data_IF_262531446894
#
_entry.id   IF_262531446894
#
_cell.length_a   1.000
_cell.length_b   1.000
_cell.length_c   1.000
_cell.angle_alpha   90.00
_cell.angle_beta   90.00
_cell.angle_gamma   90.00
#
_symmetry.space_group_name_H-M   'P 1'
#
loop_
_entity.id
_entity.type
_entity.pdbx_description
1 polymer ?
#
# COMPACT_ATOMS: atom_id res chain seq x y z
N UNK A 1 14.65 -4.93 -12.12
CA UNK A 1 14.00 -5.24 -10.83
C UNK A 1 13.37 -3.70 -10.35
N UNK A 2 12.01 -4.39 -9.65
CA UNK A 2 11.21 -3.02 -9.18
C UNK A 2 11.93 -2.61 -8.33
N UNK A 3 11.47 -1.26 -7.73
CA UNK A 3 12.26 -0.10 -6.70
C UNK A 3 11.48 0.07 -5.91
N UNK A 4 11.17 0.67 -4.54
CA UNK A 4 10.91 1.57 -3.95
C UNK A 4 11.21 3.55 -3.96
N UNK A 5 12.55 3.64 -4.58
CA UNK A 5 12.70 4.87 -4.83
C UNK A 5 13.63 4.81 -6.11
N UNK A 6 13.80 5.86 -6.58
CA UNK A 6 14.36 5.64 -8.10
C UNK A 6 15.99 5.51 -8.11
N UNK A 7 16.32 5.15 -9.09
CA UNK A 7 17.44 4.60 -9.45
C UNK A 7 18.14 6.31 -8.71
N UNK A 8 19.98 5.93 -8.01
CA UNK A 8 20.14 4.09 -7.98
C UNK A 8 19.70 3.84 -6.54
N UNK A 9 18.50 3.75 -6.44
CA UNK A 9 18.23 3.32 -5.18
C UNK A 9 17.94 1.59 -5.42
N UNK A 10 17.74 0.90 -3.72
CA UNK A 10 17.57 0.08 -3.79
C UNK A 10 16.52 -1.07 -4.43
N UNK A 11 17.22 -2.07 -5.36
CA UNK A 11 16.39 -2.92 -6.35
C UNK A 11 15.52 -3.95 -5.12
N UNK A 12 14.15 -4.16 -5.52
CA UNK A 12 13.50 -5.55 -4.98
C UNK A 12 14.42 -6.96 -5.58
N UNK A 13 13.73 -7.73 -4.61
CA UNK A 13 13.59 -9.11 -5.70
C UNK A 13 12.67 -9.45 -6.20
N UNK A 14 12.34 -10.33 -6.92
CA UNK A 14 11.30 -10.81 -7.63
C UNK A 14 10.21 -10.76 -6.45
N UNK A 15 8.66 -10.49 -6.44
CA UNK A 15 7.83 -10.49 -5.37
C UNK A 15 6.55 -11.25 -5.96
N UNK A 16 5.84 -11.57 -5.43
CA UNK A 16 4.38 -12.11 -5.40
C UNK A 16 3.77 -11.46 -4.27
N UNK A 17 3.73 -11.70 -3.56
CA UNK A 17 3.28 -10.53 -2.75
C UNK A 17 4.43 -10.16 -1.33
N UNK A 18 4.18 -8.43 -1.51
CA UNK A 18 4.87 -7.72 -0.44
C UNK A 18 4.30 -7.30 0.76
N UNK A 19 4.93 -6.85 1.42
CA UNK A 19 4.23 -5.91 2.54
C UNK A 19 5.56 -4.58 2.87
N UNK A 20 4.99 -3.97 3.02
CA UNK A 20 5.59 -2.59 3.48
C UNK A 20 5.00 -1.68 4.41
N UNK A 21 5.61 -1.61 5.63
CA UNK A 21 5.42 -1.38 6.77
C UNK A 21 6.20 -0.47 7.76
N UNK A 22 5.35 0.14 8.22
CA UNK A 22 6.41 2.01 9.08
C UNK A 22 6.43 2.85 8.79
N UNK A 23 7.55 3.73 8.72
CA UNK A 23 7.49 5.34 8.04
C UNK A 23 8.52 5.27 6.69
N UNK A 24 8.21 4.44 5.75
CA UNK A 24 7.95 4.71 4.57
C UNK A 24 7.71 6.25 3.99
N UNK A 25 8.27 6.56 2.58
CA UNK A 25 8.72 7.58 2.36
C UNK A 25 7.26 7.73 1.24
N UNK A 26 6.48 8.82 1.13
CA UNK A 26 4.76 9.06 0.97
C UNK A 26 4.97 8.70 -0.71
N UNK A 27 5.78 8.99 -1.13
CA UNK A 27 6.16 8.66 -3.21
C UNK A 27 6.48 6.90 -2.90
N UNK A 28 6.92 6.34 -2.02
CA UNK A 28 7.60 5.15 -2.93
C UNK A 28 6.49 3.96 -3.39
N UNK A 29 4.79 4.01 -3.09
CA UNK A 29 3.90 3.19 -4.24
C UNK A 29 3.78 3.49 -5.44
N UNK A 30 4.70 4.89 -5.53
CA UNK A 30 4.49 5.71 -7.24
C UNK A 30 5.63 5.05 -7.67
N UNK A 31 6.49 5.37 -7.11
CA UNK A 31 8.07 4.83 -7.54
C UNK A 31 8.25 3.32 -7.89
N UNK A 32 7.46 2.57 -6.88
CA UNK A 32 7.20 1.11 -7.46
C UNK A 32 5.98 0.94 -8.29
N UNK A 33 5.32 1.56 -8.51
CA UNK A 33 4.42 1.39 -9.54
C UNK A 33 5.14 2.14 -11.24
N UNK A 34 5.61 3.05 -11.67
CA UNK A 34 6.79 3.31 -12.28
C UNK A 34 7.36 1.95 -12.62
N UNK A 35 8.44 1.89 -11.79
CA UNK A 35 9.19 0.80 -11.79
C UNK A 35 8.87 -0.62 -12.52
N UNK A 36 7.66 -0.93 -11.99
CA UNK A 36 6.76 -1.96 -12.69
C UNK A 36 6.42 -1.85 -14.33
N UNK A 37 5.87 -0.49 -14.54
CA UNK A 37 5.73 -0.31 -15.42
C UNK A 37 6.80 0.00 -16.61
N UNK A 38 8.00 0.50 -16.49
CA UNK A 38 9.04 0.45 -17.09
C UNK A 38 10.25 -0.47 -16.99
N UNK A 39 9.82 -1.30 -16.11
CA UNK A 39 10.59 -2.84 -16.62
C UNK A 39 9.68 -3.83 -17.84
N UNK A 40 8.67 -3.43 -17.58
CA UNK A 40 7.21 -4.27 -18.60
C UNK A 40 8.22 -4.47 -19.91
N UNK A 41 8.11 -5.62 -20.68
CA UNK A 41 7.71 -4.90 -22.08
C UNK A 41 6.92 -5.15 -22.72
N UNK A 42 5.39 -4.90 -21.88
CA UNK A 42 4.29 -4.24 -22.28
C UNK A 42 4.11 -3.19 -23.02
N UNK A 43 3.81 -2.67 -23.76
CA UNK A 43 3.35 -0.85 -23.83
C UNK A 43 2.06 -0.46 -23.01
N UNK A 44 1.26 -1.27 -22.95
CA UNK A 44 -0.14 -1.30 -22.27
C UNK A 44 -0.57 -1.41 -20.55
N UNK A 45 0.87 -1.84 -20.35
CA UNK A 45 0.63 -2.68 -18.69
C UNK A 45 0.14 -1.33 -17.84
N UNK A 46 -0.77 -1.57 -16.99
CA UNK A 46 -1.12 -0.34 -15.81
C UNK A 46 -0.93 -1.21 -14.34
N UNK A 47 -1.02 -0.37 -13.73
CA UNK A 47 -0.51 -0.51 -11.83
C UNK A 47 -2.06 0.40 -11.61
N UNK A 48 -2.41 -0.12 -10.53
CA UNK A 48 -3.61 -0.08 -9.54
C UNK A 48 -3.37 0.22 -7.98
N UNK A 49 -3.28 1.70 -7.44
CA UNK A 49 -3.21 1.88 -5.97
C UNK A 49 -4.43 2.22 -5.78
N UNK A 50 -5.18 1.67 -4.23
CA UNK A 50 -6.18 1.72 -3.61
C UNK A 50 -5.37 2.55 -2.49
N UNK A 51 -6.28 3.91 -2.02
CA UNK A 51 -6.16 4.26 -1.03
C UNK A 51 -7.46 4.99 -0.73
N UNK A 52 -7.21 4.92 1.06
CA UNK A 52 -8.27 5.45 1.56
C UNK A 52 -8.90 6.96 1.86
N UNK A 53 -8.02 7.71 0.94
CA UNK A 53 -8.23 9.25 1.27
C UNK A 53 -7.28 10.04 -0.30
N UNK A 54 -8.12 10.84 -0.70
CA UNK A 54 -7.27 11.18 -1.96
C UNK A 54 -6.27 12.55 -0.83
N UNK A 55 -7.30 13.06 -0.26
CA UNK A 55 -6.95 14.17 0.52
C UNK A 55 -5.47 14.02 1.65
N UNK A 56 -5.77 13.20 1.55
CA UNK A 56 -4.58 12.14 3.18
C UNK A 56 -3.09 12.41 2.10
N UNK A 57 -3.76 11.47 1.26
CA UNK A 57 -2.17 11.28 0.36
C UNK A 57 -2.01 12.30 -0.34
N UNK A 58 -2.54 13.25 -1.14
CA UNK A 58 -2.14 14.61 -1.63
C UNK A 58 -1.44 15.24 -0.67
N UNK A 59 -1.69 15.84 0.49
CA UNK A 59 -0.73 16.14 1.81
C UNK A 59 0.44 15.53 2.02
N UNK A 60 0.23 14.31 1.87
CA UNK A 60 1.56 13.69 2.34
C UNK A 60 2.93 13.86 1.29
N UNK A 61 2.25 13.36 -0.28
CA UNK A 61 3.04 14.07 -0.97
C UNK A 61 3.60 15.17 -1.26
N UNK A 62 2.46 16.24 -1.00
CA UNK A 62 3.22 18.06 -0.85
C UNK A 62 3.88 17.56 0.04
N UNK A 63 4.14 17.57 1.25
CA UNK A 63 4.76 17.54 3.03
C UNK A 63 6.08 16.81 2.89
N UNK A 64 5.79 15.61 2.03
CA UNK A 64 7.43 15.08 1.58
C UNK A 64 8.03 15.43 0.75
N UNK A 65 7.55 16.47 -0.58
CA UNK A 65 7.92 16.93 -1.91
C UNK A 65 9.48 16.53 -2.28
N UNK A 66 9.24 15.23 -2.77
CA UNK A 66 10.33 14.40 -3.69
C UNK A 66 11.02 15.70 -4.99
N UNK A 67 11.86 15.40 -4.85
CA UNK A 67 12.94 16.27 -5.60
C UNK A 67 12.78 15.11 -6.64
N UNK A 68 12.83 13.74 -6.95
CA UNK A 68 13.03 13.26 -8.25
C UNK A 68 11.41 13.41 -8.67
N UNK A 69 10.39 13.13 -8.48
CA UNK A 69 9.17 13.52 -8.82
C UNK A 69 8.75 15.09 -9.68
N UNK A 70 9.27 15.81 -8.86
CA UNK A 70 9.21 17.52 -9.47
C UNK A 70 9.88 17.55 -10.50
N UNK A 71 11.26 16.87 -10.38
CA UNK A 71 12.23 17.57 -11.28
C UNK A 71 11.80 16.28 -12.98
N UNK A 72 11.33 15.14 -12.80
CA UNK A 72 11.07 14.35 -13.58
C UNK A 72 9.81 14.17 -14.42
N UNK A 73 8.68 14.86 -13.21
CA UNK A 73 7.22 14.84 -13.84
C UNK A 73 6.93 15.58 -15.24
N UNK A 74 8.01 16.56 -15.44
CA UNK A 74 7.47 17.18 -16.69
C UNK A 74 8.06 16.11 -17.81
N UNK A 75 8.62 15.18 -17.83
CA UNK A 75 9.29 14.92 -18.97
C UNK A 75 8.13 13.74 -19.63
N UNK A 76 8.58 13.73 -21.01
CA UNK A 76 7.04 13.21 -21.23
C UNK A 76 7.02 11.12 -21.08
N UNK A 77 8.16 11.04 -20.99
CA UNK A 77 8.71 9.20 -20.58
C UNK A 77 7.95 9.35 -19.28
N UNK A 78 8.34 9.69 -18.08
CA UNK A 78 7.45 9.82 -17.40
C UNK A 78 5.57 9.94 -16.85
N UNK A 79 5.42 11.20 -17.48
CA UNK A 79 4.36 11.39 -18.05
C UNK A 79 3.46 10.06 -18.54
N UNK A 80 4.13 9.53 -19.22
CA UNK A 80 3.67 8.63 -20.03
C UNK A 80 3.58 7.26 -19.17
N UNK A 81 4.30 6.95 -18.45
CA UNK A 81 4.07 6.08 -17.04
C UNK A 81 3.56 6.08 -16.09
N UNK A 82 3.30 7.80 -15.49
CA UNK A 82 2.38 8.04 -14.43
C UNK A 82 1.16 7.76 -15.04
N UNK A 83 0.40 7.85 -16.60
CA UNK A 83 -0.65 8.42 -16.72
C UNK A 83 -1.13 6.73 -16.92
N UNK A 84 -0.60 5.81 -16.63
CA UNK A 84 -0.54 4.13 -16.72
C UNK A 84 -0.69 3.78 -15.29
N UNK A 85 -0.73 4.51 -14.55
CA UNK A 85 -0.91 4.65 -12.95
C UNK A 85 -2.21 5.00 -12.30
N UNK A 86 -3.30 3.98 -12.31
CA UNK A 86 -4.37 4.58 -11.65
C UNK A 86 -5.12 4.23 -10.31
N UNK A 87 -5.17 5.13 -9.72
CA UNK A 87 -5.58 5.56 -8.40
C UNK A 87 -7.43 5.47 -7.99
N UNK A 88 -7.46 4.32 -6.58
CA UNK A 88 -8.93 4.72 -6.57
C UNK A 88 -8.87 5.00 -4.75
N UNK A 89 -10.32 5.99 -4.39
CA UNK A 89 -10.39 6.29 -3.51
C UNK A 89 -11.38 5.56 -2.77
N UNK A 90 -11.39 4.03 -2.20
CA UNK A 90 -12.52 4.02 -1.36
C UNK A 90 -12.35 4.27 0.09
N UNK A 91 -13.67 5.03 0.02
CA UNK A 91 -13.98 5.39 1.47
C UNK A 91 -13.75 4.37 3.08
N UNK A 92 -14.40 3.43 2.68
CA UNK A 92 -14.31 1.95 3.60
C UNK A 92 -13.99 1.42 2.87
N UNK A 93 -13.74 0.10 3.78
CA UNK A 93 -13.80 -1.62 3.47
C UNK A 93 -14.28 -2.04 2.95
N UNK A 94 -15.68 -1.74 2.85
CA UNK A 94 -17.03 -1.96 2.26
C UNK A 94 -16.92 -1.87 0.68
N UNK A 95 -16.76 -0.59 0.71
CA UNK A 95 -16.16 0.04 -0.94
C UNK A 95 -15.16 -0.82 -1.52
N UNK A 96 -13.87 -0.95 -0.75
CA UNK A 96 -12.84 -1.32 -1.31
C UNK A 96 -13.00 -2.63 -1.94
N UNK A 97 -13.94 -3.71 -1.02
CA UNK A 97 -14.17 -4.83 -1.53
C UNK A 97 -15.37 -5.25 -2.50
N UNK A 98 -16.12 -3.89 -2.50
CA UNK A 98 -17.13 -4.16 -3.62
C UNK A 98 -16.49 -3.51 -4.80
N UNK A 99 -15.16 -3.04 -4.89
CA UNK A 99 -14.76 -2.85 -5.72
C UNK A 99 -13.94 -3.65 -6.08
N UNK A 100 -12.75 -3.77 -5.11
CA UNK A 100 -12.04 -5.19 -5.97
C UNK A 100 -13.50 -6.74 -6.44
N UNK A 101 -14.41 -6.85 -6.18
CA UNK A 101 -15.72 -7.39 -6.62
C UNK A 101 -16.24 -7.26 -8.34
N UNK A 102 -15.96 -5.77 -8.21
CA UNK A 102 -16.39 -5.27 -9.48
C UNK A 102 -15.39 -5.34 -10.30
N UNK A 103 -13.85 -5.43 -10.41
CA UNK A 103 -12.57 -5.23 -11.34
C UNK A 103 -13.25 -6.58 -12.00
N UNK A 104 -13.31 -6.38 -13.55
CA UNK A 104 -12.99 -7.47 -14.62
C UNK A 104 -12.22 -6.85 -15.92
N UNK A 105 -11.69 -7.86 -16.35
CA UNK A 105 -10.65 -7.79 -17.29
C UNK A 105 -11.92 -8.05 -18.74
N UNK A 106 -12.32 -7.50 -20.01
CA UNK A 106 -12.95 -8.31 -20.96
C UNK A 106 -12.22 -9.19 -21.62
N UNK A 107 -12.65 -10.48 -21.44
CA UNK A 107 -11.99 -11.71 -22.08
C UNK A 107 -12.77 -11.33 -23.21
N UNK A 108 -12.02 -11.49 -24.73
CA UNK A 108 -12.41 -10.94 -25.86
C UNK A 108 -13.25 -13.04 -26.37
N UNK A 109 -12.75 -13.85 -25.17
CA UNK A 109 -13.31 -15.55 -25.96
C UNK A 109 -14.73 -15.56 -24.95
N UNK A 110 -15.26 -14.79 -24.39
CA UNK A 110 -16.91 -15.01 -24.06
C UNK A 110 -17.63 -13.82 -24.74
N UNK A 111 -18.29 -14.42 -25.77
CA UNK A 111 -19.33 -13.26 -26.52
C UNK A 111 -20.59 -13.59 -25.97
N UNK A 112 -20.41 -13.07 -24.95
CA UNK A 112 -21.28 -12.14 -23.62
C UNK A 112 -22.15 -11.24 -23.77
N UNK A 113 -22.87 -10.60 -25.03
CA UNK A 113 -23.36 -9.22 -25.34
C UNK A 113 -24.16 -8.85 -23.98
N UNK A 114 -24.18 -9.16 -22.89
CA UNK A 114 -25.77 -9.02 -21.65
C UNK A 114 -24.78 -8.02 -20.43
N UNK A 115 -23.52 -8.43 -20.20
CA UNK A 115 -23.10 -7.75 -19.22
C UNK A 115 -23.27 -6.33 -18.96
N UNK A 116 -23.52 -5.49 -18.42
CA UNK A 116 -23.48 -4.30 -18.11
C UNK A 116 -21.78 -3.58 -17.88
N UNK A 117 -20.93 -3.48 -18.60
CA UNK A 117 -19.82 -3.23 -18.14
C UNK A 117 -19.89 -1.98 -17.54
N UNK A 118 -19.44 -1.95 -16.32
CA UNK A 118 -19.17 -0.42 -15.80
C UNK A 118 -17.93 -0.12 -16.19
N UNK A 119 -17.93 1.28 -16.73
CA UNK A 119 -16.06 1.92 -17.67
C UNK A 119 -15.65 2.49 -16.33
N UNK A 120 -15.94 2.42 -15.00
CA UNK A 120 -15.10 2.66 -14.04
C UNK A 120 -14.56 1.29 -13.24
N UNK A 121 -15.48 0.55 -13.52
CA UNK A 121 -14.82 -1.00 -12.66
C UNK A 121 -13.96 -2.11 -14.03
N UNK A 122 -14.54 -1.62 -15.42
CA UNK A 122 -13.60 -2.60 -16.40
C UNK A 122 -12.63 -2.06 -16.66
N UNK A 123 -11.35 -2.98 -16.53
CA UNK A 123 -10.44 -3.01 -16.87
C UNK A 123 -9.88 -3.06 -18.20
N UNK A 124 -9.25 -2.27 -19.44
CA UNK A 124 -9.01 -2.83 -20.74
C UNK A 124 -7.83 -4.36 -20.67
N UNK A 125 -7.08 -3.83 -19.51
CA UNK A 125 -5.57 -5.23 -19.78
C UNK A 125 -5.60 -5.54 -17.94
N UNK A 126 -5.27 -6.43 -17.85
CA UNK A 126 -4.63 -7.03 -16.50
C UNK A 126 -3.76 -6.33 -15.98
N UNK A 127 -3.80 -5.78 -14.35
CA UNK A 127 -2.89 -5.01 -13.94
C UNK A 127 -1.43 -6.00 -13.85
N UNK A 128 -0.26 -5.30 -13.85
CA UNK A 128 0.98 -5.89 -13.25
C UNK A 128 1.22 -5.85 -11.84
N UNK A 129 0.75 -5.26 -11.59
CA UNK A 129 0.63 -5.07 -9.84
C UNK A 129 -0.49 -4.14 -9.37
N UNK A 130 -1.05 -4.55 -8.30
CA UNK A 130 -1.73 -4.02 -7.16
C UNK A 130 -1.63 -3.63 -6.03
N UNK A 131 -1.84 -2.10 -5.25
CA UNK A 131 -0.91 -1.86 -4.03
C UNK A 131 -2.39 -1.54 -3.52
N UNK A 132 -2.37 -1.46 -2.54
CA UNK A 132 -3.17 -1.30 -0.90
C UNK A 132 -2.46 -0.20 -0.13
N UNK A 133 -2.71 1.03 -0.10
CA UNK A 133 -2.44 1.91 0.43
C UNK A 133 -3.06 2.38 1.77
N UNK A 134 -2.65 2.14 2.76
CA UNK A 134 -2.95 2.46 4.00
C UNK A 134 -4.61 1.70 4.65
N UNK A 135 -4.39 0.37 4.84
CA UNK A 135 -5.08 0.06 4.58
C UNK A 135 -6.05 -0.17 6.09
N UNK A 136 -5.09 -0.26 7.22
CA UNK A 136 -5.11 -0.16 8.79
C UNK A 136 -5.96 1.56 8.73
N UNK A 137 -5.74 2.28 8.30
CA UNK A 137 -7.02 3.66 8.23
C UNK A 137 -8.26 3.37 8.11
N UNK A 138 -8.71 2.33 7.86
CA UNK A 138 -10.47 1.98 7.94
C UNK A 138 -10.78 1.40 9.44
N UNK A 139 -9.61 0.99 9.73
CA UNK A 139 -9.83 0.18 11.23
C UNK A 139 -9.94 1.13 12.76
N UNK A 140 -9.05 2.13 11.92
CA UNK A 140 -8.21 3.57 13.21
C UNK A 140 -9.70 4.28 13.25
N UNK A 141 -10.30 4.27 14.45
CA UNK A 141 -11.49 5.06 14.66
C UNK A 141 -10.69 6.55 15.54
N UNK A 142 -10.98 8.22 15.12
CA UNK A 142 -10.72 8.99 15.38
C UNK A 142 -11.05 9.39 16.96
N UNK A 143 -11.72 9.08 17.28
CA UNK A 143 -12.56 8.67 18.16
C UNK A 143 -12.13 7.79 19.30
N UNK A 144 -11.37 7.48 20.12
CA UNK A 144 -11.10 6.66 21.02
C UNK A 144 -11.41 6.98 22.61
N UNK A 145 -12.78 8.20 22.11
CA UNK A 145 -13.69 8.05 23.54
C UNK A 145 -15.42 7.53 23.33
N UNK A 146 -15.22 6.83 22.29
CA UNK A 146 -16.57 5.96 21.75
C UNK A 146 -15.85 4.78 22.06
N UNK A 147 -15.20 4.04 22.52
CA UNK A 147 -14.71 2.97 22.72
C UNK A 147 -16.00 1.64 22.66
N UNK A 148 -16.91 1.93 22.10
CA UNK A 148 -18.21 1.07 22.34
C UNK A 148 -18.88 0.72 21.35
N UNK A 149 -18.29 1.37 20.29
CA UNK A 149 -19.22 0.90 18.86
C UNK A 149 -18.37 0.45 17.76
N UNK A 150 -17.16 0.86 17.88
CA UNK A 150 -16.32 0.04 16.19
C UNK A 150 -15.95 -1.78 16.35
N UNK A 151 -16.90 -2.15 15.70
CA UNK A 151 -16.72 -3.40 16.10
C UNK A 151 -16.19 -4.38 15.23
N UNK A 152 -15.11 -3.83 15.05
CA UNK A 152 -13.55 -4.41 14.10
C UNK A 152 -13.28 -5.30 15.03
N UNK A 153 -12.40 -5.92 13.87
CA UNK A 153 -12.13 -7.59 15.02
C UNK A 153 -10.55 -7.54 13.96
N UNK A 154 -9.41 -8.19 14.56
CA UNK A 154 -8.51 -8.60 13.44
C UNK A 154 -8.99 -9.58 12.44
N UNK A 155 -9.74 -10.41 12.27
CA UNK A 155 -10.61 -11.23 11.27
C UNK A 155 -10.96 -10.15 10.48
N UNK A 156 -11.42 -8.56 10.15
CA UNK A 156 -11.74 -7.98 9.28
C UNK A 156 -10.86 -7.03 8.85
N UNK A 157 -9.71 -6.97 9.32
CA UNK A 157 -8.77 -6.75 8.27
C UNK A 157 -7.73 -7.71 7.28
N UNK A 158 -7.72 -8.95 8.32
CA UNK A 158 -7.25 -10.07 7.29
C UNK A 158 -8.15 -10.34 6.01
N UNK A 159 -9.27 -10.20 6.45
CA UNK A 159 -10.52 -10.35 5.39
C UNK A 159 -10.28 -9.63 3.94
N UNK A 160 -9.79 -8.03 4.67
CA UNK A 160 -9.50 -7.52 3.24
C UNK A 160 -8.70 -7.74 2.47
N UNK A 161 -7.50 -8.06 3.26
CA UNK A 161 -6.40 -8.48 2.74
C UNK A 161 -6.54 -9.86 1.66
N UNK A 162 -7.65 -11.03 2.02
CA UNK A 162 -8.06 -11.65 1.82
C UNK A 162 -8.88 -11.39 0.17
N UNK A 163 -9.94 -10.85 0.15
CA UNK A 163 -10.42 -10.08 -0.77
C UNK A 163 -9.78 -9.62 -1.97
N UNK A 164 -8.41 -8.53 -1.75
CA UNK A 164 -7.33 -8.31 -2.52
C UNK A 164 -6.76 -9.17 -3.57
N UNK A 165 -6.09 -10.45 -2.52
CA UNK A 165 -5.61 -11.69 -3.10
C UNK A 165 -6.63 -12.58 -3.82
N UNK A 166 -7.65 -12.80 -3.50
CA UNK A 166 -8.86 -13.24 -4.22
C UNK A 166 -9.33 -12.68 -5.25
N UNK A 167 -9.12 -11.43 -5.49
CA UNK A 167 -9.22 -10.44 -6.77
C UNK A 167 -7.93 -10.36 -7.51
N UNK A 168 -7.39 -10.47 -7.39
CA UNK A 168 -6.30 -10.73 -8.10
C UNK A 168 -5.83 -12.41 -8.69
N UNK A 169 -6.39 -13.99 -8.41
CA UNK A 169 -6.61 -14.87 -8.44
C UNK A 169 -7.26 -14.82 -9.52
N UNK A 170 -8.51 -13.76 -9.33
CA UNK A 170 -9.46 -13.59 -10.42
C UNK A 170 -9.07 -13.10 -11.78
N UNK A 171 -8.37 -12.24 -12.06
CA UNK A 171 -7.81 -11.34 -12.93
C UNK A 171 -6.69 -12.04 -13.44
N UNK A 172 -5.85 -12.70 -12.74
CA UNK A 172 -4.77 -13.04 -12.90
C UNK A 172 -5.13 -14.38 -14.05
N UNK A 173 -6.22 -15.21 -13.64
CA UNK A 173 -6.93 -16.17 -14.52
C UNK A 173 -7.61 -15.72 -16.09
N UNK A 174 -7.48 -14.29 -16.29
CA UNK A 174 -7.75 -13.91 -17.71
C UNK A 174 -6.40 -13.00 -18.58
N UNK A 175 -5.17 -13.48 -17.44
CA UNK A 175 -3.83 -12.93 -18.60
C UNK A 175 -3.28 -14.29 -18.89
N UNK A 176 -3.02 -14.09 -20.00
CA UNK A 176 -2.45 -15.16 -21.36
C UNK A 176 -1.25 -15.69 -20.58
N UNK A 177 -1.36 -16.77 -20.41
CA UNK A 177 -0.08 -17.92 -19.92
C UNK A 177 1.27 -17.62 -20.05
N UNK A 178 1.89 -16.28 -20.39
CA UNK A 178 3.07 -16.04 -20.37
C UNK A 178 3.62 -14.72 -19.64
N UNK A 179 2.77 -14.31 -18.88
CA UNK A 179 2.83 -12.63 -18.12
C UNK A 179 3.12 -13.78 -16.27
N UNK A 180 4.42 -13.27 -16.01
CA UNK A 180 4.79 -13.63 -14.74
C UNK A 180 3.36 -12.87 -14.05
N UNK A 181 3.04 -13.78 -12.94
CA UNK A 181 1.35 -12.88 -12.19
C UNK A 181 1.36 -11.92 -11.84
N UNK A 182 0.19 -11.75 -11.64
CA UNK A 182 -0.34 -10.19 -10.74
C UNK A 182 0.25 -10.05 -9.67
N UNK A 183 1.63 -9.25 -9.51
CA UNK A 183 1.78 -8.41 -8.22
C UNK A 183 0.58 -8.11 -6.91
N UNK A 184 1.19 -8.06 -6.16
CA UNK A 184 0.68 -7.62 -5.03
C UNK A 184 1.63 -6.79 -3.58
N UNK A 185 1.11 -5.51 -3.31
CA UNK A 185 1.78 -4.57 -2.14
C UNK A 185 0.74 -4.28 -1.94
N UNK A 186 1.44 -4.37 -0.23
CA UNK A 186 0.56 -3.35 0.91
C UNK A 186 1.48 -2.78 1.26
N UNK A 187 0.70 -1.15 1.68
CA UNK A 187 1.26 -0.12 2.54
C UNK A 187 1.08 0.33 3.31
N UNK A 188 1.46 -0.27 4.65
CA UNK A 188 0.96 0.40 5.90
C UNK A 188 1.60 0.99 6.62
N UNK A 189 1.65 2.54 7.51
CA UNK A 189 2.58 2.78 8.16
C UNK A 189 2.01 2.50 9.81
N UNK A 190 0.96 2.33 9.95
CA UNK A 190 0.49 2.54 10.94
C UNK A 190 -0.01 0.87 11.91
N UNK A 191 0.02 -0.07 10.59
CA UNK A 191 0.28 -1.45 10.89
C UNK A 191 0.50 -2.04 12.49
N UNK A 192 2.06 -2.25 12.33
CA UNK A 192 2.58 -2.20 13.77
C UNK A 192 1.91 -1.51 15.10
N UNK A 193 1.24 -0.56 14.92
CA UNK A 193 0.05 0.05 16.17
C UNK A 193 -1.15 -0.46 16.39
N UNK A 194 -1.19 -0.79 15.14
CA UNK A 194 -2.82 -1.34 14.93
C UNK A 194 -3.15 -2.79 15.94
N UNK A 195 -4.04 -2.56 16.90
CA UNK A 195 -4.41 -3.43 17.64
C UNK A 195 -5.95 -3.65 17.67
N UNK A 196 -6.31 -4.90 17.35
CA UNK A 196 -7.77 -5.05 17.48
C UNK A 196 -8.13 -6.45 17.31
N UNK A 197 -9.48 -6.53 18.27
CA UNK A 197 -10.19 -7.77 19.22
C UNK A 197 -9.96 -8.86 18.20
N UNK A 198 -9.47 -10.25 18.97
CA UNK A 198 -10.26 -11.13 18.07
C UNK A 198 -11.44 -11.57 17.97
N UNK A 199 -12.32 -11.21 18.98
CA UNK A 199 -14.03 -11.13 18.87
C UNK A 199 -14.30 -10.50 19.20
N UNK A 200 -15.48 -10.13 18.81
CA UNK A 200 -16.53 -9.03 19.13
C UNK A 200 -16.84 -9.32 20.31
N UNK A 201 -16.83 -7.64 21.04
CA UNK A 201 -18.02 -7.92 22.40
C UNK A 201 -19.56 -7.57 21.87
N UNK A 202 -19.90 -8.87 22.96
CA UNK A 202 -21.67 -9.59 22.50
C UNK A 202 -21.95 -7.44 22.81
N UNK A 203 -23.12 -6.83 21.69
CA UNK A 203 -23.67 -5.73 22.14
C UNK A 203 -24.55 -6.62 23.56
N UNK A 204 -24.02 -5.78 24.82
CA UNK A 204 -25.13 -5.83 26.23
C UNK A 204 -26.27 -5.03 25.34
N UNK A 205 -27.15 -5.21 24.84
CA UNK A 205 -28.35 -4.62 24.66
C UNK A 205 -29.31 -4.68 26.42
N UNK A 206 -28.68 -5.34 27.59
CA UNK A 206 -29.27 -5.23 29.02
C UNK A 206 -28.22 -3.73 29.75
N UNK A 207 -28.97 -2.96 29.51
CA UNK A 207 -28.77 -1.84 30.43
C UNK A 207 -28.18 -1.69 32.16
N UNK A 208 -28.33 -2.62 32.60
CA UNK A 208 -28.06 -2.98 34.13
C UNK A 208 -27.04 -4.03 34.09
N UNK A 209 -25.78 -3.71 35.18
CA UNK A 209 -24.79 -3.76 35.33
C UNK A 209 -23.60 -3.60 35.04
N UNK A 210 -22.95 -2.01 35.11
CA UNK A 210 -21.44 -2.07 35.09
C UNK A 210 -20.95 -3.21 36.01
N UNK A 211 -20.60 -4.55 35.90
CA UNK A 211 -19.58 -4.98 35.88
C UNK A 211 -18.52 -5.00 35.08
N UNK A 212 -17.36 -4.74 35.69
CA UNK A 212 -16.37 -4.43 34.50
C UNK A 212 -15.27 -5.72 34.19
N UNK A 213 -15.77 -5.90 33.08
CA UNK A 213 -15.78 -7.33 32.67
C UNK A 213 -14.60 -7.02 31.57
N UNK A 214 -13.55 -7.69 32.18
CA UNK A 214 -11.98 -7.24 31.28
C UNK A 214 -12.48 -7.33 30.01
N UNK A 215 -12.01 -6.04 29.47
CA UNK A 215 -11.81 -5.45 27.45
C UNK A 215 -11.86 -6.77 26.52
N UNK A 216 -12.26 -7.15 25.16
CA UNK A 216 -11.53 -8.01 25.38
C UNK A 216 -9.97 -8.20 24.75
N UNK A 217 -9.57 -9.10 24.87
CA UNK A 217 -7.65 -9.10 24.07
C UNK A 217 -7.78 -8.65 22.59
N UNK A 218 -6.77 -7.52 22.92
CA UNK A 218 -6.28 -6.68 21.98
C UNK A 218 -5.04 -7.54 20.78
N UNK A 219 -4.96 -7.97 20.14
CA UNK A 219 -4.06 -8.20 19.36
C UNK A 219 -2.94 -7.35 18.60
N UNK A 220 -1.94 -7.47 18.27
CA UNK A 220 -1.15 -7.05 17.06
C UNK A 220 -1.60 -7.42 15.76
N UNK A 221 -2.04 -7.03 14.66
CA UNK A 221 -2.58 -6.76 13.54
C UNK A 221 -0.68 -7.48 12.94
N UNK A 222 -0.25 -6.57 12.82
CA UNK A 222 1.09 -6.72 12.33
C UNK A 222 1.74 -8.24 11.79
N UNK A 223 1.39 -8.95 13.45
CA UNK A 223 1.73 -10.11 13.39
C UNK A 223 1.24 -11.60 12.64
N UNK A 224 0.17 -11.16 12.32
CA UNK A 224 -0.71 -11.97 11.78
C UNK A 224 -0.79 -11.15 10.13
N UNK A 225 -0.79 -10.30 9.96
CA UNK A 225 -0.60 -10.05 8.44
C UNK A 225 0.57 -10.49 7.60
N UNK A 226 1.38 -10.26 8.21
CA UNK A 226 2.86 -11.02 7.78
C UNK A 226 3.19 -12.05 7.01
N UNK A 227 2.00 -13.20 7.98
CA UNK A 227 2.04 -14.20 6.78
C UNK A 227 1.61 -14.60 5.62
N UNK A 228 0.98 -13.39 5.27
CA UNK A 228 0.43 -13.15 3.73
C UNK A 228 1.34 -12.80 3.08
N UNK A 229 2.39 -12.91 3.37
CA UNK A 229 3.12 -11.74 2.51
C UNK A 229 4.95 -12.57 2.76
N UNK A 230 5.21 -12.96 1.35
CA UNK A 230 6.67 -13.30 0.60
C UNK A 230 7.88 -12.38 1.15
N UNK A 231 7.43 -11.50 0.90
CA UNK A 231 9.09 -9.90 1.41
C UNK A 231 7.98 -9.51 2.00
N UNK A 232 9.07 -9.03 2.98
CA UNK A 232 8.78 -7.55 4.35
C UNK A 232 9.41 -6.73 4.42
N UNK A 233 9.22 -5.61 3.87
CA UNK A 233 10.12 -3.82 4.14
C UNK A 233 9.67 -3.42 5.29
N UNK A 234 10.30 -3.54 6.19
CA UNK A 234 10.17 -2.50 7.59
C UNK A 234 11.20 -1.37 7.55
N UNK A 235 10.10 -0.37 7.52
CA UNK A 235 11.22 1.12 7.42
C UNK A 235 11.01 1.68 8.81
N UNK A 236 12.34 1.72 9.47
CA UNK A 236 12.59 2.01 11.00
C UNK A 236 12.33 3.26 11.41
N UNK A 237 12.18 3.85 12.26
CA UNK A 237 12.12 4.99 13.28
C UNK A 237 12.93 6.09 12.77
N UNK A 238 13.00 7.25 12.23
CA UNK A 238 13.64 8.03 12.04
C UNK A 238 14.61 8.28 13.09
N UNK A 239 16.07 8.08 12.85
CA UNK A 239 17.75 9.19 13.56
C UNK A 239 17.27 10.24 12.88
N UNK A 240 17.04 11.14 14.11
CA UNK A 240 17.59 12.71 13.53
C UNK A 240 19.15 13.16 14.40
N UNK A 241 19.86 13.18 13.22
CA UNK A 241 20.85 13.79 13.75
C UNK A 241 21.30 15.17 12.79
N UNK A 242 20.59 16.14 13.93
CA UNK A 242 20.77 17.73 12.92
C UNK A 242 19.48 17.81 11.85
N UNK A 243 19.47 18.47 10.91
CA UNK A 243 18.94 18.77 9.57
C UNK A 243 18.66 17.91 8.53
N UNK A 244 19.49 16.91 8.93
CA UNK A 244 19.47 15.41 8.23
C UNK A 244 18.83 14.63 9.34
N UNK A 245 17.45 13.66 8.27
CA UNK A 245 17.25 12.41 8.82
C UNK A 245 17.85 11.47 8.43
N UNK A 246 18.81 10.30 9.31
CA UNK A 246 18.96 8.93 8.52
C UNK A 246 17.39 8.10 8.58
N UNK A 247 17.38 7.65 7.66
CA UNK A 247 16.28 6.53 7.51
C UNK A 247 17.33 4.84 6.98
N UNK A 248 16.24 3.94 7.67
CA UNK A 248 16.55 2.75 7.07
C UNK A 248 15.41 1.98 6.94
N UNK A 249 15.46 0.98 5.69
CA UNK A 249 14.75 -0.12 5.56
C UNK A 249 15.48 -1.58 5.76
N UNK A 250 14.79 -2.43 5.86
CA UNK A 250 15.07 -3.68 6.73
C UNK A 250 14.42 -4.60 5.80
N UNK A 251 14.62 -5.28 4.49
CA UNK A 251 14.52 -6.41 3.70
C UNK A 251 14.32 -7.91 4.57
N UNK A 252 13.21 -8.47 4.92
CA UNK A 252 13.23 -9.47 5.17
C UNK A 252 12.06 -10.32 4.18
N UNK A 253 12.55 -12.19 4.26
CA UNK A 253 11.66 -13.07 3.87
C UNK A 253 11.13 -13.68 4.94
N UNK A 254 9.88 -13.63 4.84
CA UNK A 254 8.53 -14.03 5.49
C UNK A 254 9.23 -15.89 5.66
N UNK A 255 9.12 -16.55 6.98
CA UNK A 255 9.93 -17.89 6.98
C UNK A 255 11.15 -17.96 6.73
N UNK A 256 12.32 -17.31 6.76
CA UNK A 256 13.51 -17.44 7.03
C UNK A 256 14.12 -17.00 8.43
N UNK A 257 14.78 -17.52 8.97
CA UNK A 257 14.84 -17.97 10.05
C UNK A 257 16.33 -17.25 10.32
N UNK A 258 17.23 -16.96 9.38
CA UNK A 258 18.36 -16.15 8.88
C UNK A 258 18.05 -14.74 8.83
N UNK A 259 19.33 -14.06 9.70
CA UNK A 259 18.43 -12.39 10.03
C UNK A 259 18.18 -11.88 8.63
N UNK A 260 18.41 -10.21 8.29
CA UNK A 260 17.80 -9.65 7.42
C UNK A 260 18.62 -9.74 5.93
N UNK A 261 17.73 -9.90 5.13
CA UNK A 261 18.10 -10.14 3.44
C UNK A 261 18.98 -9.15 2.99
N UNK A 262 18.45 -7.94 3.57
CA UNK A 262 19.30 -6.64 3.30
C UNK A 262 18.76 -5.32 3.79
N UNK A 263 19.56 -4.50 4.27
CA UNK A 263 19.07 -3.68 4.61
C UNK A 263 19.77 -2.21 4.37
N UNK A 264 18.88 -1.44 3.59
CA UNK A 264 19.38 -0.12 2.95
C UNK A 264 18.82 1.04 4.12
N UNK A 265 20.05 2.06 4.04
CA UNK A 265 20.53 3.24 4.40
C UNK A 265 20.44 4.76 3.82
N UNK A 266 19.52 4.94 4.09
CA UNK A 266 19.14 6.79 3.12
C UNK A 266 19.32 7.93 4.40
N UNK A 267 20.01 9.07 3.76
CA UNK A 267 19.52 10.42 4.79
C UNK A 267 18.61 11.07 3.77
N UNK A 268 17.63 11.87 4.21
CA UNK A 268 16.72 12.53 3.74
C UNK A 268 17.42 14.10 4.59
N UNK A 269 18.24 14.82 3.20
CA UNK A 269 18.61 16.45 3.54
C UNK A 269 17.14 16.91 3.45
N UNK A 270 16.73 17.69 4.69
CA UNK A 270 15.99 19.28 3.94
C UNK A 270 16.64 19.62 3.78
N UNK A 271 16.73 20.92 2.37
CA UNK A 271 17.81 21.80 2.18
C UNK A 271 17.39 23.06 3.04
N UNK A 272 18.35 23.50 3.81
CA UNK A 272 18.07 24.34 4.21
C UNK A 272 18.00 25.59 3.47
N UNK A 273 16.41 26.00 3.05
CA UNK A 273 16.84 27.23 2.47
C UNK A 273 17.89 28.40 1.64
N UNK A 274 18.14 27.73 0.47
CA UNK A 274 18.74 29.05 -0.09
C UNK A 274 18.14 30.28 -0.73
N UNK A 275 16.71 29.72 -0.86
CA UNK A 275 15.71 30.41 -1.09
C UNK A 275 14.60 30.97 -0.54
N UNK A 276 14.14 32.04 -0.12
CA UNK A 276 13.07 32.26 0.59
C UNK A 276 11.63 32.15 -0.02
N UNK A 277 11.58 31.43 -1.66
CA UNK A 277 10.37 31.20 -2.12
C UNK A 277 10.06 29.40 -2.48
N UNK A 278 11.37 28.99 -2.25
CA UNK A 278 11.58 27.43 -2.42
C UNK A 278 11.00 26.44 -1.03
N UNK A 279 10.30 25.58 -1.19
CA UNK A 279 9.85 24.66 -0.50
C UNK A 279 10.63 23.61 -0.30
N UNK A 280 10.69 23.60 0.51
CA UNK A 280 12.04 22.32 1.44
C UNK A 280 11.57 21.03 0.52
N UNK A 281 12.85 20.89 -0.36
CA UNK A 281 12.82 19.15 -0.82
C UNK A 281 13.52 18.27 -0.26
N UNK A 282 13.30 16.95 -1.03
CA UNK A 282 13.63 15.88 -0.08
C UNK A 282 14.73 15.18 -1.10
N UNK A 283 15.68 15.31 -0.53
CA UNK A 283 17.06 14.84 -1.40
C UNK A 283 17.04 13.19 -0.78
N UNK A 284 17.16 12.26 -1.61
CA UNK A 284 17.39 10.82 -0.61
C UNK A 284 19.22 10.97 -1.00
N UNK A 285 19.84 10.59 -0.26
CA UNK A 285 21.28 10.35 -0.60
C UNK A 285 21.61 8.62 -0.09
N UNK A 286 21.71 7.72 -0.66
CA UNK A 286 22.02 6.56 -0.81
C UNK A 286 23.50 5.98 0.17
N UNK A 287 23.10 5.19 0.89
CA UNK A 287 24.82 4.95 1.77
C UNK A 287 25.13 3.60 1.74
#
# INVERSE_FOLDING_TARGET
>A
MPSLFPQPGPRLPPYKTLLVKGNYHASAPIHLSLSHISESALPDSQTIIFSPSQTTLTLALQQYNDDWLSENSGLGRVSNLTSRVKLFFPPSPAHLCLLLSMLRVPNASHGESGTWLNAKSTLAIAPLLLILHEPSMYFLSEDQAQQHSSGWTLSSYLSLIMHALSSLTCLSKTTSAGLGGIAFAVFDSQLDQLKLPMVKRPVSNYRDIEEAWPGPRLEHVSLYAQNYFEWIVAADKDSTLGSMRKRSMVLERNHQTTGPVQVWEWCEACDPVQNANMRPTTQMIWQ
#
